data_IF_468205095936
#
_entry.id   IF_468205095936
#
_cell.length_a   1.000
_cell.length_b   1.000
_cell.length_c   1.000
_cell.angle_alpha   90.00
_cell.angle_beta   90.00
_cell.angle_gamma   90.00
#
_symmetry.space_group_name_H-M   'P 1'
#
loop_
_entity.id
_entity.type
_entity.pdbx_description
1 polymer ?
#
# COMPACT_ATOMS: atom_id res chain seq x y z
N UNK A 1 9.84 0.73 16.28
CA UNK A 1 9.21 0.69 14.82
C UNK A 1 8.05 0.87 15.06
N UNK A 2 6.94 1.51 13.65
CA UNK A 2 5.95 1.04 14.03
C UNK A 2 6.10 0.13 12.65
N UNK A 3 5.08 -0.60 12.75
CA UNK A 3 5.67 -1.82 11.66
C UNK A 3 3.69 -1.55 10.97
N UNK A 4 3.72 -1.21 9.20
CA UNK A 4 2.47 -1.70 9.03
C UNK A 4 2.45 -2.51 7.86
N UNK A 5 1.35 -3.55 7.52
CA UNK A 5 1.13 -4.54 6.66
C UNK A 5 0.01 -4.16 5.64
N UNK A 6 0.52 -3.92 4.56
CA UNK A 6 -0.62 -3.78 3.34
C UNK A 6 -1.27 -4.61 2.80
N UNK A 7 -2.61 -4.55 2.87
CA UNK A 7 -3.12 -6.04 2.39
C UNK A 7 -2.60 -5.58 0.50
N UNK A 8 -2.70 -6.92 -0.07
CA UNK A 8 -2.82 -6.99 -1.35
C UNK A 8 -3.12 -6.43 -2.40
N UNK A 9 -4.54 -5.97 -2.01
CA UNK A 9 -5.39 -5.62 -2.55
C UNK A 9 -5.15 -3.40 -2.73
N UNK A 10 -4.48 -3.45 -1.72
CA UNK A 10 -4.10 -1.71 -1.73
C UNK A 10 -3.26 -1.75 -2.35
N UNK A 11 -1.81 -2.78 -2.90
CA UNK A 11 -0.92 -2.86 -4.12
C UNK A 11 -1.37 -3.00 -5.35
N UNK A 12 -1.75 -3.96 -5.53
CA UNK A 12 -2.82 -4.65 -6.86
C UNK A 12 -3.97 -5.04 -6.77
N UNK A 13 -4.55 -3.68 -7.49
CA UNK A 13 -5.82 -3.42 -8.15
C UNK A 13 -6.41 -3.79 -9.27
N UNK A 14 -6.46 -5.10 -9.22
CA UNK A 14 -6.86 -5.60 -10.43
C UNK A 14 -8.48 -5.19 -11.00
N UNK A 15 -9.36 -5.21 -10.01
CA UNK A 15 -10.96 -4.67 -10.44
C UNK A 15 -11.41 -3.03 -10.00
N UNK A 16 -10.25 -2.88 -9.50
CA UNK A 16 -10.49 -1.33 -9.12
C UNK A 16 -10.09 -0.34 -10.83
N UNK A 17 -10.48 1.17 -11.24
CA UNK A 17 -11.05 1.28 -12.10
C UNK A 17 -10.16 2.68 -11.75
N UNK A 18 -9.33 3.37 -12.01
CA UNK A 18 -8.88 4.96 -11.92
C UNK A 18 -9.61 6.18 -11.58
N UNK A 19 -10.82 5.76 -12.49
CA UNK A 19 -12.14 6.74 -12.81
C UNK A 19 -12.71 7.40 -11.58
N UNK A 20 -12.74 6.22 -10.59
CA UNK A 20 -13.37 6.36 -9.09
C UNK A 20 -12.66 7.48 -8.10
N UNK A 21 -13.06 8.36 -7.75
CA UNK A 21 -12.51 9.55 -6.93
C UNK A 21 -12.25 8.60 -5.99
N UNK A 22 -12.73 7.83 -5.29
CA UNK A 22 -12.35 6.99 -4.00
C UNK A 22 -11.35 6.12 -4.77
N UNK A 23 -10.85 5.22 -5.83
CA UNK A 23 -9.97 4.40 -5.75
C UNK A 23 -8.62 5.12 -5.78
N UNK A 24 -8.90 6.86 -6.81
CA UNK A 24 -7.58 7.71 -6.49
C UNK A 24 -6.95 8.26 -5.21
N UNK A 25 -8.24 8.47 -4.34
CA UNK A 25 -7.90 9.18 -3.07
C UNK A 25 -6.92 7.88 -2.39
N UNK A 26 -7.69 6.62 -2.49
CA UNK A 26 -7.16 5.30 -1.73
C UNK A 26 -5.54 5.05 -2.34
N UNK A 27 -5.46 5.32 -3.43
CA UNK A 27 -3.85 5.27 -4.33
C UNK A 27 -2.93 6.00 -3.80
N UNK A 28 -3.44 7.08 -3.03
CA UNK A 28 -2.71 8.34 -2.74
C UNK A 28 -2.22 8.39 -1.57
N UNK A 29 -3.09 7.79 -0.75
CA UNK A 29 -3.12 7.36 0.58
C UNK A 29 -1.83 5.95 0.93
N UNK A 30 -2.10 4.97 0.05
CA UNK A 30 -1.05 4.13 -0.25
C UNK A 30 0.53 4.51 -0.51
N UNK A 31 0.42 5.50 -1.38
CA UNK A 31 1.65 6.05 -1.86
C UNK A 31 2.21 7.06 -0.86
N UNK A 32 1.37 8.02 0.14
CA UNK A 32 1.83 8.67 0.96
C UNK A 32 2.51 7.56 2.64
N UNK A 33 2.06 6.84 2.48
CA UNK A 33 2.52 5.33 3.44
C UNK A 33 3.98 5.01 3.00
N UNK A 34 3.99 4.91 1.55
CA UNK A 34 5.03 4.06 0.82
C UNK A 34 6.52 4.90 0.69
N UNK A 35 6.04 6.38 1.00
CA UNK A 35 7.32 7.28 1.31
C UNK A 35 7.85 7.52 2.94
N UNK A 36 6.66 7.37 3.63
CA UNK A 36 7.20 7.12 4.80
C UNK A 36 8.11 5.67 5.50
N UNK A 37 7.86 4.31 4.50
CA UNK A 37 8.70 3.17 4.27
C UNK A 37 10.13 3.94 3.79
N UNK A 38 9.60 4.51 2.82
CA UNK A 38 11.52 5.04 2.17
C UNK A 38 12.32 6.06 3.17
N UNK A 39 11.78 6.83 3.47
CA UNK A 39 12.35 7.04 4.74
C UNK A 39 12.60 6.83 5.81
N UNK A 40 12.03 5.39 5.97
CA UNK A 40 12.48 4.66 7.27
C UNK A 40 11.93 4.82 8.71
N UNK A 41 10.77 5.35 8.41
CA UNK A 41 9.75 6.14 9.39
C UNK A 41 8.57 4.81 10.23
N UNK A 42 9.00 4.25 9.13
CA UNK A 42 7.97 2.80 9.40
C UNK A 42 8.32 1.67 8.72
N UNK A 43 8.10 0.79 9.10
CA UNK A 43 8.49 -0.44 8.46
C UNK A 43 7.46 -1.40 8.12
N UNK A 44 7.96 -1.54 6.90
CA UNK A 44 6.73 -2.50 5.57
C UNK A 44 7.49 -4.02 5.92
N UNK A 45 5.76 -4.63 6.53
CA UNK A 45 6.11 -5.97 6.57
C UNK A 45 4.93 -6.49 5.56
N UNK A 46 5.89 -7.87 5.16
CA UNK A 46 4.84 -9.05 4.04
C UNK A 46 5.12 -10.12 4.48
N UNK A 47 3.78 -11.06 3.87
CA UNK A 47 3.20 -12.31 4.46
C UNK A 47 4.40 -13.10 3.77
N UNK A 48 4.69 -14.61 4.26
CA UNK A 48 4.98 -15.50 3.44
C UNK A 48 4.29 -15.72 2.20
N UNK A 49 2.83 -15.77 2.15
CA UNK A 49 1.80 -15.65 1.19
C UNK A 49 1.94 -15.44 -0.16
N UNK A 50 2.87 -13.71 0.61
CA UNK A 50 3.06 -12.86 -0.72
C UNK A 50 4.35 -13.41 -1.81
N UNK A 51 5.62 -14.11 -1.17
CA UNK A 51 6.81 -14.25 -1.93
C UNK A 51 6.79 -14.95 -2.96
N UNK A 52 5.74 -15.36 -3.61
CA UNK A 52 5.89 -15.78 -4.93
C UNK A 52 5.68 -15.25 -6.45
#
# INVERSE_FOLDING_TARGET
MIKVYLDLCAIQRPLDTPNQVRVVLEAEAVLGILSLCDAGLIELVSSEALVY
#
